data_IF_681051273466
#
_entry.id   IF_681051273466
#
_cell.length_a   1.000
_cell.length_b   1.000
_cell.length_c   1.000
_cell.angle_alpha   90.00
_cell.angle_beta   90.00
_cell.angle_gamma   90.00
#
_symmetry.space_group_name_H-M   'P 1'
#
loop_
_entity.id
_entity.type
_entity.pdbx_description
1 polymer ?
#
# COMPACT_ATOMS: atom_id res chain seq x y z
N UNK A 1 -16.71 8.16 28.95
CA UNK A 1 -16.49 6.79 28.21
C UNK A 1 -17.66 7.09 27.30
N UNK A 2 -19.30 6.81 27.56
CA UNK A 2 -20.40 6.20 26.89
C UNK A 2 -20.67 7.62 26.25
N UNK A 3 -20.17 9.37 26.84
CA UNK A 3 -20.88 10.45 25.56
C UNK A 3 -20.01 10.86 24.34
N UNK A 4 -18.57 10.05 24.60
CA UNK A 4 -17.66 10.71 23.63
C UNK A 4 -17.81 10.05 22.53
N UNK A 5 -17.99 8.50 22.45
CA UNK A 5 -18.66 7.86 21.44
C UNK A 5 -19.81 8.42 20.39
N UNK A 6 -20.63 9.04 21.10
CA UNK A 6 -21.49 9.64 20.43
C UNK A 6 -21.11 10.96 19.83
N UNK A 7 -20.56 11.45 20.53
CA UNK A 7 -20.14 13.06 19.78
C UNK A 7 -18.88 12.70 18.26
N UNK A 8 -18.56 11.35 18.50
CA UNK A 8 -17.50 10.92 16.92
C UNK A 8 -18.53 10.59 16.15
N UNK A 9 -18.99 9.75 16.59
CA UNK A 9 -20.41 9.36 15.50
C UNK A 9 -21.33 10.35 15.59
N UNK A 10 -21.57 11.32 15.96
CA UNK A 10 -22.23 12.28 15.62
C UNK A 10 -22.02 13.53 14.56
N UNK A 11 -20.49 13.95 14.82
CA UNK A 11 -19.49 14.26 13.89
C UNK A 11 -19.50 13.78 12.64
N UNK A 12 -19.83 12.24 12.62
CA UNK A 12 -19.16 11.57 11.44
C UNK A 12 -20.63 11.53 10.54
N UNK A 13 -21.78 11.56 11.32
CA UNK A 13 -23.26 11.94 11.04
C UNK A 13 -23.38 12.76 10.94
N UNK A 14 -23.09 14.12 11.03
CA UNK A 14 -23.10 15.59 10.53
C UNK A 14 -22.45 15.33 9.04
N UNK A 15 -20.83 15.13 9.01
CA UNK A 15 -20.47 15.19 7.81
C UNK A 15 -21.62 14.12 6.72
N UNK A 16 -22.42 12.81 7.50
CA UNK A 16 -22.91 12.16 6.18
C UNK A 16 -24.21 12.79 5.68
N UNK A 17 -24.90 13.67 6.91
CA UNK A 17 -26.34 14.21 6.93
C UNK A 17 -25.85 15.08 5.77
N UNK A 18 -25.06 15.73 6.20
CA UNK A 18 -24.77 17.01 5.30
C UNK A 18 -24.02 16.77 3.80
N UNK A 19 -24.05 15.49 3.57
CA UNK A 19 -23.81 14.90 2.23
C UNK A 19 -24.99 14.25 1.53
N UNK A 20 -25.89 13.76 2.05
CA UNK A 20 -27.01 13.06 1.88
C UNK A 20 -28.16 13.90 1.37
N UNK A 21 -28.38 15.32 2.03
CA UNK A 21 -28.86 16.30 1.87
C UNK A 21 -28.13 17.30 0.58
N UNK A 22 -27.30 17.15 0.30
CA UNK A 22 -26.71 18.15 -1.08
C UNK A 22 -26.79 16.99 -2.70
N UNK A 23 -27.14 15.70 -2.20
CA UNK A 23 -27.68 15.07 -3.47
C UNK A 23 -29.14 15.72 -4.24
N UNK A 24 -30.04 16.32 -3.75
CA UNK A 24 -31.35 16.50 -4.03
C UNK A 24 -31.46 18.39 -4.55
N UNK A 25 -30.47 19.46 -3.75
CA UNK A 25 -30.63 20.50 -3.99
C UNK A 25 -29.46 21.33 -4.84
N UNK A 26 -29.13 20.41 -6.86
CA UNK A 26 -28.30 21.18 -7.38
C UNK A 26 -28.61 22.66 -8.37
N UNK A 27 -29.03 22.95 -7.40
CA UNK A 27 -29.06 24.55 -7.92
C UNK A 27 -29.43 25.77 -6.68
N UNK A 28 -28.44 26.13 -6.48
CA UNK A 28 -28.35 27.00 -5.55
C UNK A 28 -27.77 27.28 -3.70
N UNK A 29 -26.34 27.32 -3.74
CA UNK A 29 -25.81 28.40 -2.37
C UNK A 29 -24.36 28.27 -2.65
N UNK A 30 -24.00 29.14 -2.56
CA UNK A 30 -22.50 29.76 -2.16
C UNK A 30 -21.45 29.10 -1.78
N UNK A 31 -20.64 28.71 -2.00
CA UNK A 31 -19.84 27.45 -1.02
C UNK A 31 -19.81 28.06 -0.03
N UNK A 32 -20.11 26.82 0.83
CA UNK A 32 -19.52 27.27 2.53
C UNK A 32 -18.40 27.49 2.65
N UNK A 33 -17.60 28.88 2.54
CA UNK A 33 -16.76 29.15 3.21
C UNK A 33 -16.05 28.81 4.45
N UNK A 34 -17.50 29.43 5.22
CA UNK A 34 -17.45 29.71 6.89
C UNK A 34 -17.33 28.19 7.35
N UNK A 35 -17.80 26.78 6.72
CA UNK A 35 -18.05 25.57 7.69
C UNK A 35 -16.23 25.25 7.31
N UNK A 36 -15.52 25.36 6.10
CA UNK A 36 -14.42 24.83 6.19
C UNK A 36 -13.30 26.08 6.16
N UNK A 37 -13.41 27.14 7.38
CA UNK A 37 -12.45 27.97 8.63
C UNK A 37 -12.70 27.06 9.89
N UNK A 38 -13.48 26.61 10.23
CA UNK A 38 -13.56 25.88 11.48
C UNK A 38 -12.47 24.91 11.32
N UNK A 39 -12.18 24.26 10.34
CA UNK A 39 -11.09 23.14 10.47
C UNK A 39 -9.77 24.08 11.19
N UNK A 40 -9.43 25.38 10.74
CA UNK A 40 -8.51 26.25 10.82
C UNK A 40 -7.64 26.37 10.04
N UNK A 41 -6.40 26.55 10.20
CA UNK A 41 -4.90 26.32 9.15
C UNK A 41 -5.61 25.61 7.50
N UNK A 42 -5.81 24.33 7.84
CA UNK A 42 -6.03 23.59 6.92
C UNK A 42 -7.51 24.05 5.96
N UNK A 43 -8.37 24.65 6.68
CA UNK A 43 -9.28 24.96 5.86
C UNK A 43 -9.14 26.14 5.23
N UNK A 44 -8.44 26.91 5.50
CA UNK A 44 -8.26 28.05 4.96
C UNK A 44 -7.42 28.15 3.76
N UNK A 45 -6.25 27.03 3.39
CA UNK A 45 -5.74 26.55 2.99
C UNK A 45 -6.53 25.87 1.41
N UNK A 46 -7.31 25.31 1.82
CA UNK A 46 -8.56 24.38 0.64
C UNK A 46 -9.65 25.77 0.34
N UNK A 47 -9.85 26.34 1.44
CA UNK A 47 -10.40 27.68 0.16
C UNK A 47 -9.65 28.44 -0.75
N UNK A 48 -8.46 28.62 -0.23
CA UNK A 48 -7.49 29.45 -0.90
C UNK A 48 -7.08 28.39 -2.93
N UNK A 49 -7.06 27.38 -2.52
CA UNK A 49 -6.94 26.19 -3.57
C UNK A 49 -8.45 26.33 -4.53
N UNK A 50 -9.75 26.08 -3.89
CA UNK A 50 -10.88 26.57 -4.40
C UNK A 50 -10.84 27.61 -5.48
N UNK A 51 -10.34 28.60 -4.47
CA UNK A 51 -10.37 29.97 -5.04
C UNK A 51 -9.68 30.29 -6.42
N UNK A 52 -8.55 29.16 -6.53
CA UNK A 52 -7.76 29.66 -7.65
C UNK A 52 -8.12 28.93 -8.67
N UNK A 53 -9.09 27.91 -8.38
CA UNK A 53 -9.47 26.56 -9.20
C UNK A 53 -11.03 27.07 -9.56
N UNK A 54 -11.67 27.61 -8.91
CA UNK A 54 -12.93 27.94 -9.57
C UNK A 54 -13.02 28.78 -10.66
N UNK A 55 -11.57 29.90 -11.04
CA UNK A 55 -12.13 30.61 -12.03
C UNK A 55 -10.96 30.45 -13.44
N UNK A 56 -10.96 30.50 -14.24
CA UNK A 56 -10.21 30.48 -15.21
C UNK A 56 -9.05 31.58 -14.88
N UNK A 57 -10.20 32.92 -14.52
CA UNK A 57 -8.97 34.09 -14.69
C UNK A 57 -7.89 34.29 -13.33
N UNK A 58 -8.68 33.25 -12.42
CA UNK A 58 -7.46 33.48 -11.01
C UNK A 58 -6.54 32.07 -10.88
N UNK A 59 -7.12 30.76 -11.81
CA UNK A 59 -6.02 29.74 -12.24
C UNK A 59 -4.76 30.56 -13.31
N UNK A 60 -5.37 31.33 -14.22
CA UNK A 60 -4.24 32.06 -15.24
C UNK A 60 -3.17 33.04 -14.63
N UNK A 61 -3.57 33.47 -13.42
CA UNK A 61 -3.00 34.74 -12.80
C UNK A 61 -2.11 33.67 -11.44
N UNK A 62 -2.75 32.76 -10.91
CA UNK A 62 -1.97 31.45 -10.19
C UNK A 62 -0.58 31.17 -11.16
N UNK A 63 -0.98 30.84 -12.44
CA UNK A 63 0.17 30.09 -13.52
C UNK A 63 1.58 31.05 -13.73
N UNK A 64 0.74 32.37 -13.71
CA UNK A 64 1.19 33.94 -13.87
C UNK A 64 2.05 33.90 -12.97
N UNK A 65 1.91 33.41 -11.14
CA UNK A 65 3.20 33.85 -10.43
C UNK A 65 3.91 32.87 -10.33
N UNK A 66 2.88 31.43 -10.56
CA UNK A 66 3.72 30.22 -10.09
C UNK A 66 4.27 29.51 -10.55
N UNK A 67 4.01 29.17 -12.17
CA UNK A 67 4.59 28.58 -12.80
C UNK A 67 4.27 26.73 -13.01
N UNK A 68 4.16 26.77 -11.46
CA UNK A 68 3.31 25.53 -11.18
C UNK A 68 1.43 25.32 -10.76
N UNK A 69 1.04 24.51 -10.78
CA UNK A 69 -0.64 24.27 -9.98
C UNK A 69 -0.15 23.58 -8.99
N UNK A 70 -0.75 24.87 -8.50
CA UNK A 70 -1.43 24.33 -6.40
C UNK A 70 -1.98 23.03 -6.28
N UNK A 71 -2.47 23.01 -7.08
CA UNK A 71 -3.56 21.31 -7.21
C UNK A 71 -4.29 21.73 -5.67
N UNK A 72 -5.34 20.69 -6.21
CA UNK A 72 -6.54 20.62 -4.77
C UNK A 72 -6.51 19.27 -4.27
N UNK A 73 -7.17 19.68 -3.16
CA UNK A 73 -7.43 18.64 -2.05
C UNK A 73 -8.64 17.97 -2.42
N UNK A 74 -8.87 16.68 -2.21
CA UNK A 74 -10.19 15.67 -2.28
C UNK A 74 -10.31 14.66 -1.39
N UNK A 75 -11.89 14.86 -0.74
CA UNK A 75 -12.21 14.13 0.55
C UNK A 75 -12.09 13.00 -0.03
N UNK A 76 -12.27 11.83 -1.46
CA UNK A 76 -12.15 10.72 -1.73
C UNK A 76 -10.53 10.16 -1.78
N UNK A 77 -9.78 10.99 -2.20
CA UNK A 77 -8.44 10.72 -2.60
C UNK A 77 -7.41 11.08 -1.60
N UNK A 78 -6.82 9.85 -0.89
CA UNK A 78 -6.03 9.45 0.34
C UNK A 78 -5.10 10.35 0.76
N UNK A 79 -4.15 10.48 -0.38
CA UNK A 79 -3.10 11.58 -0.50
C UNK A 79 -3.24 13.27 -0.90
N UNK A 80 -4.63 13.45 -1.38
CA UNK A 80 -4.60 14.79 -1.86
C UNK A 80 -4.41 16.12 -0.94
N UNK A 81 -4.37 15.92 0.28
CA UNK A 81 -4.32 16.51 1.21
C UNK A 81 -2.97 17.43 1.21
N UNK A 82 -1.93 16.02 2.11
CA UNK A 82 -0.58 15.80 1.74
C UNK A 82 0.27 16.82 0.75
N UNK A 83 -0.32 16.24 -0.91
CA UNK A 83 -0.10 16.74 -1.99
C UNK A 83 -0.15 18.35 -2.00
N UNK A 84 -1.38 19.00 -1.46
CA UNK A 84 -1.90 20.79 -1.41
C UNK A 84 -0.90 20.70 -0.18
N UNK A 85 -0.42 20.37 0.52
CA UNK A 85 0.52 20.90 1.69
C UNK A 85 1.81 21.06 1.29
N UNK A 86 2.26 20.09 0.62
CA UNK A 86 3.75 19.86 -0.04
C UNK A 86 3.83 21.01 -0.98
N UNK A 87 2.80 21.53 -1.78
CA UNK A 87 2.72 22.56 -2.92
C UNK A 87 2.63 23.63 -2.08
N UNK A 88 2.06 23.80 -1.26
CA UNK A 88 1.53 25.03 -0.19
C UNK A 88 2.78 25.93 0.25
N UNK A 89 3.68 24.91 0.63
CA UNK A 89 4.58 24.98 1.75
C UNK A 89 5.94 25.16 0.36
N UNK A 90 6.24 24.42 -0.57
CA UNK A 90 7.41 24.85 -1.66
C UNK A 90 7.08 25.76 -2.39
N UNK A 91 5.87 26.63 -2.03
CA UNK A 91 5.19 27.65 -3.21
C UNK A 91 5.04 29.09 -2.33
N UNK A 92 5.28 28.85 -0.76
CA UNK A 92 4.85 30.09 0.23
C UNK A 92 5.22 31.43 -0.34
N UNK A 93 6.28 31.60 -0.94
CA UNK A 93 6.43 33.20 -2.38
C UNK A 93 5.61 33.44 -2.96
N UNK A 94 5.21 32.59 -3.78
CA UNK A 94 3.82 33.12 -4.60
C UNK A 94 2.99 33.02 -4.17
N UNK A 95 2.14 31.89 -3.45
CA UNK A 95 1.06 31.98 -2.26
C UNK A 95 0.82 33.72 -1.76
N UNK A 96 1.87 34.13 -1.27
CA UNK A 96 1.78 35.17 -0.03
C UNK A 96 1.95 36.45 -1.28
N UNK A 97 2.28 36.39 -2.69
CA UNK A 97 2.09 37.69 -3.95
C UNK A 97 0.69 37.26 -4.41
N UNK A 98 -0.02 36.18 -4.66
CA UNK A 98 -1.51 35.92 -4.69
C UNK A 98 -2.40 36.34 -3.99
N UNK A 99 -1.98 36.12 -2.46
CA UNK A 99 -2.79 36.42 -1.67
C UNK A 99 -2.84 37.68 -1.27
N UNK A 100 -1.87 38.45 -1.64
CA UNK A 100 -1.94 39.78 -1.48
C UNK A 100 -2.50 40.84 -2.10
N UNK A 101 -2.51 40.20 -3.75
CA UNK A 101 -3.30 40.52 -4.86
C UNK A 101 -5.15 40.26 -4.97
N UNK A 102 -5.15 39.37 -4.40
CA UNK A 102 -6.75 39.06 -3.85
C UNK A 102 -7.63 39.13 -2.13
N UNK A 103 -6.43 39.97 -1.80
CA UNK A 103 -6.59 40.50 -0.40
C UNK A 103 -8.19 40.64 0.33
N UNK A 104 -8.89 41.51 -1.00
CA UNK A 104 -10.14 41.60 -0.69
C UNK A 104 -11.52 40.27 -0.57
N UNK A 105 -10.79 39.69 -1.24
CA UNK A 105 -11.84 38.19 -1.93
C UNK A 105 -11.53 37.59 -0.89
N UNK A 106 -10.27 37.15 -0.04
CA UNK A 106 -9.50 36.17 0.36
C UNK A 106 -9.08 36.48 2.38
N UNK A 107 -10.06 38.13 2.37
CA UNK A 107 -9.71 38.69 3.68
C UNK A 107 -9.73 37.11 5.24
N UNK A 108 -11.00 36.54 4.97
CA UNK A 108 -10.72 35.38 5.96
C UNK A 108 -10.16 34.48 5.63
N UNK A 109 -9.47 34.01 4.62
CA UNK A 109 -8.72 32.99 4.46
C UNK A 109 -7.34 33.25 4.54
N UNK A 110 -6.66 34.74 4.65
CA UNK A 110 -5.21 35.07 4.93
C UNK A 110 -4.67 34.24 6.05
N UNK A 111 -3.58 33.68 5.60
CA UNK A 111 -2.05 32.42 5.92
C UNK A 111 -1.07 33.45 6.85
N UNK A 112 -1.69 33.37 8.05
CA UNK A 112 -0.88 34.20 8.97
C UNK A 112 0.57 33.16 9.30
N UNK A 113 1.35 33.76 10.27
CA UNK A 113 2.72 33.21 10.37
C UNK A 113 2.27 32.11 11.43
N UNK A 114 1.15 31.73 12.03
CA UNK A 114 0.99 30.80 12.85
C UNK A 114 0.44 30.00 11.76
N UNK A 115 -0.54 30.09 11.22
CA UNK A 115 -0.98 29.49 9.70
C UNK A 115 -0.54 28.67 9.63
N UNK A 116 1.18 29.12 8.65
CA UNK A 116 2.31 28.77 8.21
C UNK A 116 2.78 27.61 8.83
N UNK A 117 3.11 27.89 10.46
CA UNK A 117 3.59 26.57 11.28
C UNK A 117 2.73 25.30 11.66
N UNK A 118 1.60 25.74 11.81
CA UNK A 118 0.44 24.43 11.87
C UNK A 118 0.82 23.65 10.63
N UNK A 119 0.99 24.59 9.46
CA UNK A 119 0.43 23.65 7.90
C UNK A 119 2.09 22.82 7.84
N UNK A 120 3.21 23.54 7.83
CA UNK A 120 4.48 22.65 8.26
C UNK A 120 4.49 21.83 9.61
N UNK A 121 3.98 21.29 10.31
CA UNK A 121 4.10 20.91 11.88
C UNK A 121 3.05 19.66 11.31
N UNK A 122 1.79 20.27 10.35
CA UNK A 122 1.24 18.79 9.85
C UNK A 122 1.56 18.22 8.96
N UNK A 123 2.00 19.21 7.70
CA UNK A 123 3.27 18.76 6.74
C UNK A 123 4.16 17.41 6.86
N UNK A 124 4.96 17.50 8.24
CA UNK A 124 5.91 16.76 8.52
C UNK A 124 5.30 15.69 9.67
N UNK A 125 4.21 16.22 9.97
CA UNK A 125 3.53 14.58 10.67
C UNK A 125 2.90 13.95 9.66
N UNK A 126 2.26 14.37 8.45
CA UNK A 126 1.49 13.69 7.77
C UNK A 126 2.37 12.89 6.48
N UNK A 127 3.80 13.47 6.53
CA UNK A 127 4.77 12.24 6.01
C UNK A 127 5.23 11.23 5.42
N UNK A 128 5.47 10.61 6.79
CA UNK A 128 5.40 9.02 6.83
C UNK A 128 3.96 8.74 6.33
N UNK A 129 2.78 9.26 6.68
CA UNK A 129 1.77 8.28 5.93
C UNK A 129 1.73 8.61 4.52
N UNK A 130 2.16 9.80 4.06
CA UNK A 130 2.34 9.54 2.40
C UNK A 130 3.33 8.56 1.77
N UNK A 131 4.48 8.36 2.66
CA UNK A 131 5.28 7.59 1.96
C UNK A 131 4.80 6.07 2.39
N UNK A 132 4.39 5.59 3.50
CA UNK A 132 4.14 4.27 3.72
C UNK A 132 2.71 4.10 2.73
N UNK A 133 1.88 4.96 2.10
CA UNK A 133 0.24 4.81 1.17
C UNK A 133 1.25 4.62 -0.12
N UNK A 134 2.32 5.48 -0.46
CA UNK A 134 3.03 5.40 -1.41
C UNK A 134 3.75 3.51 -2.03
N UNK A 135 4.44 3.30 -0.74
CA UNK A 135 5.05 2.00 -0.88
C UNK A 135 4.10 1.09 -0.81
N UNK A 136 2.82 1.01 0.06
CA UNK A 136 1.63 -0.16 -0.49
C UNK A 136 1.48 -0.02 -2.10
N UNK A 137 1.21 0.89 -2.45
CA UNK A 137 0.74 1.26 -4.29
C UNK A 137 1.88 1.01 -4.87
N UNK A 138 3.08 0.57 -4.67
CA UNK A 138 4.09 -0.36 -5.80
C UNK A 138 3.63 -1.37 -6.09
N UNK A 139 3.85 -1.90 -6.71
CA UNK A 139 4.22 -2.89 -7.76
C UNK A 139 4.60 -4.07 -6.98
N UNK A 140 5.96 -3.97 -5.89
CA UNK A 140 6.13 -4.97 -5.35
C UNK A 140 5.79 -5.22 -3.64
N UNK A 141 4.83 -3.96 -3.77
CA UNK A 141 4.04 -3.81 -2.19
C UNK A 141 3.79 -5.48 -2.30
N UNK A 142 3.66 -5.72 -0.33
CA UNK A 142 3.11 -6.76 -0.12
C UNK A 142 2.83 -6.96 1.21
N UNK A 143 1.76 -7.83 1.40
CA UNK A 143 1.13 -7.95 2.99
C UNK A 143 1.98 -8.31 3.93
N UNK A 144 3.10 -8.75 3.60
CA UNK A 144 3.93 -8.35 4.86
C UNK A 144 4.92 -6.90 5.91
N UNK A 145 4.76 -6.07 4.86
CA UNK A 145 4.97 -4.72 5.04
C UNK A 145 4.04 -3.90 5.94
N UNK A 146 2.45 -4.38 5.53
CA UNK A 146 1.65 -3.81 6.29
C UNK A 146 1.23 -3.63 7.98
N UNK A 147 1.92 -4.25 8.66
CA UNK A 147 2.16 -4.42 10.33
C UNK A 147 3.11 -3.56 10.90
N UNK A 148 4.40 -3.51 9.73
CA UNK A 148 5.43 -2.46 10.21
C UNK A 148 5.14 -1.29 9.68
N UNK A 149 4.72 -0.87 8.43
CA UNK A 149 4.53 0.37 8.01
C UNK A 149 3.25 1.15 9.52
N UNK A 150 2.01 -0.04 9.81
CA UNK A 150 1.31 0.41 10.77
C UNK A 150 2.22 0.87 12.06
N UNK A 151 3.17 -0.13 12.53
CA UNK A 151 4.22 0.12 13.36
C UNK A 151 5.34 1.53 13.31
N UNK A 152 5.66 1.95 12.47
CA UNK A 152 6.05 3.33 11.39
C UNK A 152 4.94 4.31 12.24
N UNK A 153 3.85 4.35 11.80
CA UNK A 153 3.04 4.99 12.11
C UNK A 153 2.29 5.28 13.11
N UNK A 154 2.00 4.02 14.22
CA UNK A 154 1.98 4.24 15.56
C UNK A 154 3.10 5.21 16.50
N UNK A 155 4.73 4.51 15.58
CA UNK A 155 5.45 5.41 16.46
C UNK A 155 5.39 7.06 16.22
N UNK A 156 5.06 7.56 14.59
CA UNK A 156 4.86 8.87 14.48
C UNK A 156 4.19 9.05 15.57
N UNK A 157 3.13 9.00 16.04
CA UNK A 157 1.99 9.44 16.65
C UNK A 157 2.71 9.46 17.93
N UNK A 158 3.56 8.48 18.53
CA UNK A 158 3.89 8.10 20.04
C UNK A 158 5.13 9.31 20.18
N UNK A 159 5.57 10.01 19.03
CA UNK A 159 6.68 10.99 19.18
C UNK A 159 5.99 12.27 19.30
N UNK A 160 4.69 12.41 18.47
CA UNK A 160 4.21 13.57 18.43
C UNK A 160 3.51 14.29 19.32
N UNK A 161 3.43 13.22 20.79
CA UNK A 161 2.57 13.51 21.67
C UNK A 161 2.69 14.41 22.34
N UNK A 162 4.09 15.32 22.36
CA UNK A 162 4.63 16.44 22.82
C UNK A 162 3.84 17.53 22.17
N UNK A 163 3.98 17.65 21.29
CA UNK A 163 3.46 18.58 20.46
C UNK A 163 1.78 19.27 20.72
N UNK A 164 2.31 20.10 21.51
CA UNK A 164 1.44 20.93 22.13
C UNK A 164 0.26 21.86 21.08
N UNK A 165 1.06 22.15 20.15
CA UNK A 165 -0.12 22.81 18.72
C UNK A 165 -1.23 21.77 17.71
N UNK A 166 -0.66 20.15 18.57
CA UNK A 166 -1.74 19.18 17.41
C UNK A 166 -1.94 18.56 18.17
N UNK A 167 -2.25 18.70 19.55
CA UNK A 167 -2.20 17.26 20.82
C UNK A 167 -3.76 16.91 20.44
N UNK A 168 -4.70 17.60 19.91
CA UNK A 168 -6.34 17.20 19.84
C UNK A 168 -6.14 16.53 18.32
N UNK A 169 -5.62 17.22 17.19
CA UNK A 169 -5.37 15.86 16.17
C UNK A 169 -4.56 14.85 16.06
N UNK A 170 -3.83 14.77 17.20
CA UNK A 170 -2.79 13.96 16.97
C UNK A 170 -3.83 12.40 18.13
N UNK A 171 -4.21 13.10 19.17
CA UNK A 171 -5.61 12.46 20.16
C UNK A 171 -6.77 12.04 18.79
N UNK A 172 -7.39 12.79 17.91
CA UNK A 172 -8.19 11.82 17.65
C UNK A 172 -7.59 11.23 16.19
N UNK A 173 -6.58 11.08 15.77
CA UNK A 173 -6.26 10.35 14.32
C UNK A 173 -5.53 9.09 14.94
N UNK A 174 -5.22 8.99 16.83
CA UNK A 174 -4.79 7.84 17.38
C UNK A 174 -5.67 6.85 17.32
N UNK A 175 -6.90 7.13 17.16
CA UNK A 175 -7.95 6.02 16.96
C UNK A 175 -8.30 5.29 15.58
N UNK A 176 -7.56 5.77 14.76
CA UNK A 176 -7.84 5.45 13.11
C UNK A 176 -6.68 4.24 13.14
N UNK A 177 -5.61 4.37 13.07
CA UNK A 177 -4.68 3.06 13.67
C UNK A 177 -4.88 2.08 14.51
N UNK A 178 -5.73 2.66 15.74
CA UNK A 178 -5.68 1.79 16.77
C UNK A 178 -7.06 0.81 16.14
N UNK A 179 -8.29 1.29 15.68
CA UNK A 179 -9.35 0.59 14.88
C UNK A 179 -8.93 -0.95 14.21
N UNK A 180 -7.81 0.03 13.47
CA UNK A 180 -7.07 -1.53 12.40
C UNK A 180 -6.63 -2.42 13.27
N UNK A 181 -6.03 -1.85 14.41
CA UNK A 181 -4.98 -3.09 15.25
C UNK A 181 -5.99 -4.35 15.36
N UNK A 182 -7.14 -3.67 16.06
CA UNK A 182 -8.03 -4.69 16.44
C UNK A 182 -8.82 -5.67 14.78
N UNK A 183 -8.83 -4.64 14.06
CA UNK A 183 -9.15 -5.63 12.64
C UNK A 183 -8.17 -6.61 12.47
N UNK A 184 -6.30 -6.38 12.17
CA UNK A 184 -5.41 -6.73 11.93
C UNK A 184 -5.46 -8.31 12.97
N UNK A 185 -5.63 -8.36 13.80
CA UNK A 185 -5.84 -9.08 14.34
C UNK A 185 -6.81 -10.49 14.74
N UNK A 186 -7.56 -9.81 13.72
CA UNK A 186 -9.06 -10.62 13.68
C UNK A 186 -9.03 -11.48 12.54
N UNK A 187 -7.60 -10.92 11.29
CA UNK A 187 -6.71 -11.49 10.43
C UNK A 187 -6.21 -11.91 10.61
N UNK A 188 -5.95 -13.33 10.64
CA UNK A 188 -4.61 -14.67 10.69
C UNK A 188 -3.65 -14.57 9.37
N UNK A 189 -3.69 -13.63 8.93
CA UNK A 189 -2.83 -13.59 7.59
C UNK A 189 -1.50 -12.64 7.94
N UNK A 190 -1.69 -11.83 8.53
CA UNK A 190 -0.82 -10.53 8.70
C UNK A 190 0.51 -10.83 9.26
N UNK A 191 0.11 -11.29 10.64
CA UNK A 191 1.44 -12.12 11.42
C UNK A 191 2.09 -13.09 10.93
N UNK A 192 1.68 -13.90 10.31
CA UNK A 192 2.55 -15.00 8.97
C UNK A 192 3.50 -13.75 8.03
N UNK A 193 2.78 -13.06 7.62
CA UNK A 193 3.73 -12.64 6.58
C UNK A 193 4.86 -11.60 7.09
N UNK A 194 4.61 -11.57 7.83
CA UNK A 194 5.62 -10.79 8.60
C UNK A 194 6.49 -11.44 9.39
N UNK A 195 6.28 -13.03 9.90
CA UNK A 195 7.24 -13.79 10.31
C UNK A 195 8.05 -14.74 8.90
N UNK A 196 7.21 -14.77 8.11
CA UNK A 196 8.19 -15.36 6.72
C UNK A 196 8.72 -14.28 5.98
N UNK A 197 8.85 -13.08 6.35
CA UNK A 197 10.33 -12.25 5.53
C UNK A 197 11.32 -12.49 6.15
N UNK A 198 12.07 -13.13 5.26
CA UNK A 198 13.75 -12.98 5.78
C UNK A 198 14.52 -12.35 6.48
N UNK A 199 14.35 -11.12 6.28
CA UNK A 199 14.76 -9.88 7.20
C UNK A 199 14.26 -9.94 8.51
N UNK A 200 13.23 -10.08 9.05
CA UNK A 200 11.97 -9.99 10.26
C UNK A 200 12.23 -10.89 10.70
N UNK A 201 11.30 -11.64 10.68
CA UNK A 201 11.27 -13.59 11.50
C UNK A 201 10.61 -12.87 12.58
N UNK A 202 10.77 -13.80 14.31
CA UNK A 202 10.14 -13.57 15.15
C UNK A 202 11.31 -12.56 15.87
N UNK A 203 12.58 -12.31 15.12
CA UNK A 203 13.50 -11.08 15.97
C UNK A 203 12.89 -9.77 15.53
N UNK A 204 11.98 -9.13 14.65
CA UNK A 204 11.34 -8.26 14.27
C UNK A 204 10.43 -7.80 15.87
N UNK A 205 9.18 -9.06 15.84
CA UNK A 205 8.35 -8.71 17.35
C UNK A 205 9.12 -9.11 18.29
N UNK A 206 10.05 -9.61 18.99
CA UNK A 206 11.13 -9.63 19.83
C UNK A 206 10.91 -8.45 20.69
N UNK A 207 11.70 -6.99 19.62
CA UNK A 207 12.05 -5.93 19.65
C UNK A 207 11.24 -4.70 19.98
N UNK A 208 10.06 -5.00 19.30
CA UNK A 208 9.18 -3.75 18.67
C UNK A 208 8.16 -4.00 19.66
N UNK A 209 7.35 -5.32 19.76
CA UNK A 209 5.70 -5.65 20.16
C UNK A 209 6.26 -6.28 21.92
N UNK A 210 5.02 -6.21 22.69
CA UNK A 210 4.94 -6.43 23.47
C UNK A 210 4.35 -8.20 23.98
N UNK A 211 4.95 -8.47 24.57
CA UNK A 211 4.96 -10.22 24.90
C UNK A 211 4.07 -10.73 24.35
N UNK A 212 2.41 -9.79 24.92
CA UNK A 212 1.35 -10.59 24.89
C UNK A 212 0.96 -10.74 23.32
N UNK A 213 0.82 -9.71 23.14
CA UNK A 213 0.50 -9.44 21.30
C UNK A 213 1.90 -10.22 20.05
N UNK A 214 2.97 -10.46 20.50
CA UNK A 214 3.84 -11.73 20.17
C UNK A 214 3.68 -13.04 20.16
N UNK A 215 3.34 -13.14 21.45
CA UNK A 215 2.61 -14.89 21.89
C UNK A 215 0.91 -14.87 20.86
N UNK A 216 0.78 -13.91 20.48
CA UNK A 216 -0.85 -14.00 19.73
C UNK A 216 -0.16 -14.32 18.34
N UNK A 217 0.34 -13.34 17.88
CA UNK A 217 0.49 -13.45 16.43
C UNK A 217 1.14 -14.97 16.03
N UNK A 218 2.50 -15.38 16.76
CA UNK A 218 3.16 -16.44 16.65
C UNK A 218 1.82 -17.42 16.76
N UNK A 219 0.76 -17.84 17.34
CA UNK A 219 0.04 -18.70 17.85
C UNK A 219 -0.58 -18.56 16.58
N UNK A 220 -1.38 -17.71 16.08
CA UNK A 220 -1.95 -17.47 14.53
C UNK A 220 -1.52 -17.57 13.81
N UNK A 221 -0.33 -17.56 13.54
CA UNK A 221 0.80 -18.52 12.51
C UNK A 221 0.79 -19.82 12.54
N UNK A 222 1.05 -20.04 13.44
CA UNK A 222 1.25 -21.61 14.03
C UNK A 222 -0.13 -22.27 13.47
N UNK A 223 -0.95 -21.60 13.33
CA UNK A 223 -2.67 -22.12 13.35
C UNK A 223 -2.28 -22.39 11.74
N UNK A 224 -2.14 -21.51 11.15
CA UNK A 224 -1.75 -21.29 9.95
C UNK A 224 -1.42 -22.18 9.16
N UNK A 225 -0.09 -22.16 9.53
CA UNK A 225 1.13 -23.69 9.21
C UNK A 225 0.83 -25.01 9.51
N UNK A 226 0.15 -24.79 10.62
CA UNK A 226 -0.77 -26.22 10.38
C UNK A 226 -1.64 -26.90 9.65
N UNK A 227 -2.22 -26.07 8.73
CA UNK A 227 -2.96 -26.77 7.39
C UNK A 227 -1.69 -26.93 6.38
N UNK A 228 -0.53 -26.71 6.27
CA UNK A 228 0.55 -26.73 4.83
C UNK A 228 1.54 -28.02 5.24
N UNK A 229 0.95 -28.01 7.42
CA UNK A 229 2.28 -29.24 7.88
C UNK A 229 2.45 -30.37 7.02
N UNK A 230 1.01 -31.15 6.60
CA UNK A 230 0.62 -32.52 6.41
C UNK A 230 0.56 -32.51 4.78
N UNK A 231 0.63 -31.06 4.17
CA UNK A 231 0.84 -31.37 2.35
C UNK A 231 1.57 -32.27 1.60
N UNK A 232 0.84 -33.01 0.62
CA UNK A 232 1.49 -33.68 -0.03
C UNK A 232 2.76 -32.45 -0.88
N UNK A 233 3.98 -33.56 -1.12
CA UNK A 233 5.09 -32.54 -1.76
C UNK A 233 4.73 -32.88 -2.95
N UNK A 234 5.01 -31.33 -4.02
CA UNK A 234 5.07 -32.03 -5.17
C UNK A 234 6.16 -32.68 -6.05
N UNK A 235 5.82 -33.87 -6.71
CA UNK A 235 6.75 -34.91 -7.48
C UNK A 235 8.02 -34.54 -7.54
N UNK A 236 8.33 -33.31 -7.86
CA UNK A 236 10.28 -33.14 -8.49
C UNK A 236 10.86 -33.09 -6.93
N UNK A 237 10.25 -32.67 -5.72
CA UNK A 237 10.85 -32.92 -4.55
C UNK A 237 10.66 -34.12 -3.70
N UNK A 238 9.51 -34.92 -4.00
CA UNK A 238 9.67 -36.94 -3.82
C UNK A 238 10.80 -37.24 -4.56
N UNK A 239 10.66 -36.91 -5.79
CA UNK A 239 12.34 -37.47 -6.88
C UNK A 239 13.47 -37.62 -6.92
N UNK A 240 13.76 -36.22 -5.82
CA UNK A 240 15.26 -36.02 -5.43
C UNK A 240 15.34 -36.74 -4.23
N UNK A 241 14.55 -37.14 -3.44
CA UNK A 241 14.66 -37.31 -1.63
C UNK A 241 14.69 -39.16 -2.27
N UNK A 242 14.02 -39.89 -3.28
CA UNK A 242 13.67 -41.20 -3.66
C UNK A 242 15.05 -41.57 -4.33
N UNK A 243 15.74 -40.32 -5.06
CA UNK A 243 17.08 -40.95 -5.50
C UNK A 243 18.21 -41.28 -4.90
N UNK A 244 18.05 -40.83 -3.60
CA UNK A 244 19.44 -40.51 -2.51
C UNK A 244 19.08 -42.61 -1.63
N UNK A 245 17.91 -42.80 -1.60
CA UNK A 245 17.11 -44.13 -1.23
C UNK A 245 17.73 -45.39 -2.01
N UNK A 246 17.50 -45.21 -3.32
CA UNK A 246 18.33 -46.45 -4.66
C UNK A 246 19.47 -46.64 -4.58
N UNK A 247 20.46 -46.25 -3.76
CA UNK A 247 21.34 -46.42 -4.04
C UNK A 247 21.59 -47.98 -2.51
N UNK A 248 22.24 -48.87 -2.96
CA UNK A 248 22.77 -50.02 -1.56
C UNK A 248 23.65 -49.55 -1.17
N UNK A 249 23.61 -49.21 0.11
CA UNK A 249 24.06 -48.79 1.16
C UNK A 249 25.22 -49.85 1.60
N UNK A 250 26.67 -48.98 1.47
CA UNK A 250 27.54 -50.36 1.64
C UNK A 250 27.44 -50.52 3.58
N UNK A 251 27.94 -51.61 3.99
CA UNK A 251 28.34 -51.09 5.56
C UNK A 251 28.96 -50.25 5.91
N UNK A 252 30.02 -50.13 5.52
CA UNK A 252 30.85 -48.87 5.61
C UNK A 252 29.58 -47.17 5.82
N UNK A 253 29.15 -47.42 4.65
CA UNK A 253 28.21 -45.87 4.55
C UNK A 253 26.93 -46.03 5.50
N UNK A 254 26.45 -47.22 5.92
CA UNK A 254 25.60 -47.49 7.52
C UNK A 254 26.04 -46.94 8.43
N UNK A 255 27.46 -47.66 8.71
CA UNK A 255 28.07 -46.88 9.88
C UNK A 255 28.78 -45.75 10.11
N UNK A 256 29.22 -44.77 9.01
CA UNK A 256 29.25 -43.54 8.84
C UNK A 256 27.77 -42.76 8.97
N UNK A 257 26.44 -43.32 8.80
CA UNK A 257 25.50 -42.92 8.26
C UNK A 257 25.05 -42.70 10.32
N UNK A 258 25.44 -43.78 11.11
CA UNK A 258 25.07 -43.60 12.13
C UNK A 258 26.08 -43.33 13.19
N UNK A 259 26.85 -42.71 12.92
CA UNK A 259 27.86 -42.01 13.45
C UNK A 259 27.63 -40.36 12.59
N UNK A 260 26.51 -40.06 11.97
CA UNK A 260 26.45 -38.89 11.67
C UNK A 260 25.73 -37.98 12.87
N UNK A 261 26.21 -36.70 13.00
CA UNK A 261 25.85 -35.93 14.03
C UNK A 261 24.92 -35.02 13.63
N UNK A 262 24.37 -34.98 12.30
CA UNK A 262 22.98 -34.82 11.50
C UNK A 262 21.65 -34.57 11.80
N UNK A 263 21.20 -34.22 12.16
CA UNK A 263 19.95 -34.46 12.63
C UNK A 263 19.00 -35.05 10.85
N UNK A 264 18.21 -36.19 11.05
CA UNK A 264 17.65 -36.75 10.14
C UNK A 264 16.11 -35.90 9.62
N UNK A 265 16.63 -35.38 8.12
CA UNK A 265 16.01 -33.79 7.29
C UNK A 265 14.64 -34.24 7.33
N UNK A 266 13.51 -34.14 8.33
CA UNK A 266 12.28 -34.18 8.33
C UNK A 266 11.76 -34.40 9.69
N UNK A 267 12.60 -34.31 10.96
CA UNK A 267 11.48 -34.31 11.73
C UNK A 267 11.85 -32.92 12.92
N UNK A 268 12.16 -31.70 12.28
CA UNK A 268 12.36 -30.28 12.72
C UNK A 268 11.10 -29.46 11.94
N UNK A 269 10.16 -28.55 12.76
CA UNK A 269 9.43 -28.09 12.14
C UNK A 269 9.95 -27.01 11.49
N UNK A 270 9.66 -27.42 9.87
CA UNK A 270 10.00 -25.84 8.80
C UNK A 270 9.86 -24.76 9.83
N UNK A 271 8.90 -24.11 9.67
CA UNK A 271 8.23 -23.21 10.51
C UNK A 271 9.00 -22.35 11.76
N UNK A 272 9.43 -23.38 13.25
CA UNK A 272 9.77 -23.09 14.15
C UNK A 272 11.60 -22.78 13.61
N UNK A 273 12.08 -23.56 12.59
CA UNK A 273 13.43 -23.38 12.47
C UNK A 273 13.44 -21.90 11.31
N UNK A 274 12.64 -21.89 10.68
CA UNK A 274 12.50 -20.84 10.16
C UNK A 274 12.49 -19.12 11.11
N UNK A 275 11.39 -19.34 11.80
CA UNK A 275 11.66 -18.10 12.64
C UNK A 275 12.09 -17.66 13.81
N UNK A 276 13.20 -18.56 14.35
CA UNK A 276 14.16 -18.89 15.78
C UNK A 276 15.36 -18.40 14.80
N UNK A 277 15.58 -18.92 13.53
CA UNK A 277 16.80 -18.66 13.21
C UNK A 277 17.42 -17.40 12.85
N UNK A 278 18.48 -16.81 13.04
CA UNK A 278 18.48 -15.29 12.66
C UNK A 278 18.02 -14.92 10.78
N UNK A 279 17.87 -13.82 11.29
CA UNK A 279 16.92 -12.81 10.05
C UNK A 279 18.30 -12.63 9.04
N UNK A 280 18.62 -12.57 7.73
CA UNK A 280 18.98 -13.19 6.43
C UNK A 280 19.01 -11.81 6.19
N UNK A 281 20.07 -10.53 5.47
CA UNK A 281 19.98 -10.07 4.13
C UNK A 281 19.43 -10.44 2.94
N UNK A 282 18.01 -9.67 2.56
CA UNK A 282 17.29 -10.64 1.21
C UNK A 282 18.14 -9.56 -0.18
N UNK A 283 18.74 -10.99 -0.87
CA UNK A 283 19.12 -10.32 -2.39
C UNK A 283 18.29 -10.10 -3.08
N UNK A 284 16.72 -10.77 -3.16
CA UNK A 284 15.56 -10.14 -3.88
C UNK A 284 14.78 -8.53 -3.71
N UNK A 285 14.57 -8.16 -4.72
CA UNK A 285 13.35 -7.41 -4.43
C UNK A 285 12.20 -7.27 -3.56
N UNK A 286 11.92 -8.36 -3.18
CA UNK A 286 10.77 -9.17 -2.56
C UNK A 286 10.54 -10.10 -2.13
N UNK A 287 10.36 -10.89 -0.91
CA UNK A 287 10.09 -12.06 0.09
C UNK A 287 9.24 -12.64 -0.49
N UNK A 288 8.95 -12.76 -1.89
CA UNK A 288 7.82 -13.90 -2.41
C UNK A 288 9.29 -14.56 -3.82
N UNK A 289 9.66 -12.93 -4.10
CA UNK A 289 10.93 -13.65 -4.71
C UNK A 289 11.63 -14.46 -4.01
N UNK A 290 12.11 -14.26 -3.23
CA UNK A 290 12.99 -14.83 -2.35
C UNK A 290 12.69 -16.67 -2.10
N UNK A 291 11.21 -17.01 -1.75
CA UNK A 291 11.06 -18.27 -1.81
C UNK A 291 10.77 -18.33 -2.57
N UNK A 292 10.52 -17.94 -3.41
CA UNK A 292 10.54 -18.74 -5.56
C UNK A 292 12.10 -19.14 -5.63
N UNK A 293 12.80 -19.02 -5.14
CA UNK A 293 14.39 -19.71 -4.89
C UNK A 293 14.54 -21.04 -5.03
N UNK A 294 14.90 -21.87 -5.62
CA UNK A 294 15.50 -23.04 -5.93
C UNK A 294 15.54 -23.51 -4.52
N UNK A 295 16.93 -22.97 -3.76
CA UNK A 295 17.47 -22.83 -2.54
C UNK A 295 16.15 -23.34 -1.46
N UNK A 296 15.76 -22.01 -1.39
CA UNK A 296 14.49 -22.29 -0.02
C UNK A 296 13.54 -23.00 -0.27
N UNK A 297 13.29 -23.57 -1.58
CA UNK A 297 12.22 -24.45 -2.09
C UNK A 297 12.35 -26.29 -1.47
N UNK A 298 13.72 -25.96 -1.70
CA UNK A 298 14.72 -27.16 -0.97
C UNK A 298 14.54 -27.19 0.74
N UNK A 299 15.44 -26.25 1.12
CA UNK A 299 15.18 -26.31 2.20
C UNK A 299 14.00 -25.85 3.07
N UNK A 300 12.55 -25.84 3.00
CA UNK A 300 11.65 -25.12 3.46
C UNK A 300 10.53 -25.96 2.54
N UNK A 301 10.67 -27.44 2.10
CA UNK A 301 9.65 -27.89 0.75
C UNK A 301 8.07 -27.79 1.22
N UNK A 302 8.05 -27.51 2.35
CA UNK A 302 6.41 -27.50 2.53
C UNK A 302 6.17 -25.98 3.20
N UNK A 303 6.72 -25.21 3.95
CA UNK A 303 6.84 -23.60 4.33
C UNK A 303 6.93 -22.78 3.16
N UNK A 304 7.92 -23.05 2.18
CA UNK A 304 7.62 -22.33 0.83
C UNK A 304 5.92 -22.21 0.09
N UNK A 305 5.41 -23.07 0.14
CA UNK A 305 3.98 -23.03 -0.38
C UNK A 305 3.32 -22.38 0.75
N UNK A 306 3.33 -22.48 1.79
CA UNK A 306 2.45 -21.36 2.68
C UNK A 306 2.75 -19.85 2.61
N UNK A 307 4.35 -19.56 2.39
CA UNK A 307 4.64 -18.33 2.04
C UNK A 307 4.59 -17.93 0.92
N UNK A 308 4.57 -18.11 -0.42
CA UNK A 308 3.48 -17.92 -1.71
C UNK A 308 2.21 -17.74 -1.23
N UNK A 309 1.67 -18.37 -0.54
CA UNK A 309 0.07 -18.62 -1.19
C UNK A 309 -0.48 -17.30 0.00
N UNK A 310 0.61 -16.86 1.03
CA UNK A 310 0.32 -16.02 1.99
C UNK A 310 0.97 -14.44 1.05
N UNK A 311 1.98 -14.22 0.75
CA UNK A 311 2.78 -13.57 0.12
C UNK A 311 2.20 -12.69 -1.26
N UNK A 312 2.06 -13.55 -2.04
CA UNK A 312 0.75 -13.41 -2.91
C UNK A 312 -0.26 -12.43 -2.99
N UNK A 313 -0.79 -12.47 -1.79
CA UNK A 313 -1.71 -11.86 -1.28
C UNK A 313 -1.48 -10.45 -1.32
N UNK A 314 -2.42 -9.41 -2.52
CA UNK A 314 -2.12 -7.91 -2.06
C UNK A 314 -1.71 -7.18 -1.44
N UNK A 315 -1.75 -6.27 -0.70
CA UNK A 315 -1.78 -5.35 0.46
C UNK A 315 -3.10 -4.41 0.20
N UNK A 316 -3.10 -3.86 -1.09
CA UNK A 316 -3.91 -3.05 -1.52
C UNK A 316 -5.11 -3.68 -2.32
N UNK A 317 -6.17 -2.54 -2.65
CA UNK A 317 -6.88 -2.75 -3.89
C UNK A 317 -6.60 -2.09 -5.44
N UNK A 318 -5.75 -1.13 -4.97
CA UNK A 318 -4.60 -0.32 -5.90
C UNK A 318 -4.18 -1.25 -7.17
N UNK A 319 -3.88 -2.20 -7.17
CA UNK A 319 -3.70 -3.24 -8.37
C UNK A 319 -4.88 -3.79 -9.11
N UNK A 320 -6.38 -4.04 -8.65
CA UNK A 320 -7.25 -4.09 -9.33
C UNK A 320 -7.49 -3.00 -9.90
N UNK A 321 -7.80 -1.62 -8.92
CA UNK A 321 -7.94 0.12 -9.37
C UNK A 321 -7.59 0.14 -10.59
N UNK A 322 -6.39 0.21 -10.67
CA UNK A 322 -5.37 0.61 -11.76
C UNK A 322 -6.02 -0.27 -13.38
N UNK A 323 -6.15 -1.48 -12.83
CA UNK A 323 -6.93 -2.13 -14.11
C UNK A 323 -8.70 -1.55 -14.56
N UNK A 324 -9.18 -0.86 -13.51
CA UNK A 324 -10.56 -0.55 -13.34
C UNK A 324 -10.25 1.06 -14.21
N UNK A 325 -9.00 1.43 -14.12
CA UNK A 325 -8.79 2.91 -14.42
C UNK A 325 -8.27 2.68 -15.63
N UNK A 326 -7.81 1.46 -16.19
CA UNK A 326 -7.41 1.71 -17.59
C UNK A 326 -8.97 1.21 -18.26
N UNK A 327 -9.54 0.24 -17.97
CA UNK A 327 -10.90 -0.47 -18.37
C UNK A 327 -11.67 0.81 -18.75
N UNK A 328 -11.54 1.68 -17.64
CA UNK A 328 -12.29 2.96 -18.11
C UNK A 328 -11.70 3.63 -19.60
N UNK A 329 -10.68 3.79 -19.84
CA UNK A 329 -10.48 3.95 -21.31
C UNK A 329 -10.57 3.39 -22.32
N UNK A 330 -10.92 1.87 -21.99
CA UNK A 330 -11.35 0.80 -23.35
C UNK A 330 -13.08 1.40 -23.25
N UNK A 331 -13.56 1.18 -21.49
CA UNK A 331 -15.14 2.12 -22.08
C UNK A 331 -15.70 3.64 -22.08
N UNK A 332 -14.89 4.33 -22.95
CA UNK A 332 -15.35 5.47 -23.14
C UNK A 332 -16.66 5.75 -23.52
N UNK A 333 -16.59 7.28 -22.69
CA UNK A 333 -18.35 7.44 -22.67
C UNK A 333 -19.50 7.40 -24.12
N UNK A 334 -18.75 7.31 -25.22
CA UNK A 334 -19.08 6.80 -26.14
C UNK A 334 -19.03 5.33 -26.97
N UNK A 335 -18.47 4.63 -26.12
CA UNK A 335 -18.48 3.53 -26.03
C UNK A 335 -18.84 2.44 -25.30
N UNK A 336 -20.54 3.18 -24.51
CA UNK A 336 -21.19 2.20 -23.56
C UNK A 336 -21.65 0.82 -24.08
N UNK A 337 -21.62 0.52 -25.45
CA UNK A 337 -22.52 -0.80 -25.12
C UNK A 337 -21.27 -1.98 -25.10
N UNK A 338 -20.31 -1.74 -24.61
CA UNK A 338 -19.51 -2.85 -24.48
C UNK A 338 -19.84 -4.11 -23.14
N UNK A 339 -20.28 -5.09 -23.45
CA UNK A 339 -20.49 -6.06 -22.32
C UNK A 339 -18.88 -6.00 -21.19
N UNK A 340 -19.67 -6.99 -20.19
CA UNK A 340 -18.58 -7.20 -19.10
C UNK A 340 -17.66 -8.22 -19.80
N UNK A 341 -17.73 -9.14 -20.12
CA UNK A 341 -16.79 -10.19 -20.84
C UNK A 341 -15.80 -9.92 -22.07
N UNK A 342 -16.74 -9.17 -22.61
CA UNK A 342 -15.97 -8.17 -23.60
C UNK A 342 -14.77 -7.09 -23.29
N UNK A 343 -14.54 -6.62 -22.19
CA UNK A 343 -13.98 -5.47 -21.32
C UNK A 343 -12.74 -6.42 -21.24
N UNK A 344 -13.56 -7.57 -20.11
CA UNK A 344 -12.23 -8.50 -19.79
C UNK A 344 -10.66 -8.90 -20.27
N UNK A 345 -11.69 -9.38 -21.89
CA UNK A 345 -10.56 -9.87 -22.71
C UNK A 345 -9.37 -8.98 -23.11
N UNK A 346 -9.78 -7.90 -23.27
CA UNK A 346 -8.23 -6.93 -23.60
C UNK A 346 -7.09 -6.73 -22.19
N UNK A 347 -8.52 -6.49 -21.60
CA UNK A 347 -7.65 -6.41 -20.37
C UNK A 347 -6.09 -7.48 -19.64
N UNK A 348 -7.10 -8.83 -19.97
CA UNK A 348 -6.70 -10.02 -19.79
C UNK A 348 -5.02 -10.00 -20.88
N UNK A 349 -5.84 -9.97 -22.17
CA UNK A 349 -4.68 -9.85 -23.26
C UNK A 349 -3.65 -8.82 -22.59
N UNK A 350 -3.83 -7.76 -22.35
CA UNK A 350 -2.76 -6.72 -22.56
C UNK A 350 -1.70 -7.21 -21.05
N UNK A 351 -2.60 -7.54 -19.44
CA UNK A 351 -1.60 -7.91 -18.88
C UNK A 351 -0.54 -9.00 -18.96
N UNK A 352 -1.38 -10.38 -19.89
CA UNK A 352 -0.19 -11.44 -20.83
C UNK A 352 0.51 -10.68 -21.26
N UNK A 353 0.03 -10.01 -21.92
CA UNK A 353 1.45 -9.49 -23.01
C UNK A 353 3.15 -8.38 -22.44
N UNK A 354 2.17 -7.60 -21.18
CA UNK A 354 2.70 -6.87 -20.45
C UNK A 354 4.15 -8.07 -19.97
N UNK A 355 3.14 -8.64 -19.53
CA UNK A 355 4.25 -9.85 -18.18
C UNK A 355 4.63 -10.79 -19.68
N UNK A 356 5.20 -10.81 -20.73
CA UNK A 356 5.71 -11.71 -21.64
C UNK A 356 5.34 -12.97 -21.51
N UNK A 357 4.06 -12.93 -21.31
CA UNK A 357 3.00 -15.01 -21.08
C UNK A 357 2.71 -15.03 -22.48
N UNK A 358 2.64 -14.14 -23.33
CA UNK A 358 2.27 -14.00 -24.41
C UNK A 358 3.27 -13.08 -25.85
N UNK A 359 3.99 -14.51 -26.10
CA UNK A 359 5.01 -13.66 -26.85
C UNK A 359 4.67 -13.59 -28.90
N UNK A 360 3.58 -14.00 -29.25
CA UNK A 360 3.11 -13.77 -30.18
C UNK A 360 1.64 -13.89 -30.35
N UNK A 361 1.13 -12.60 -30.91
CA UNK A 361 -0.31 -12.58 -30.97
C UNK A 361 -0.64 -13.09 -32.47
N UNK A 362 -1.40 -14.21 -32.86
CA UNK A 362 -2.07 -14.61 -34.07
C UNK A 362 -3.23 -13.88 -34.04
N UNK A 363 -3.64 -13.15 -34.95
CA UNK A 363 -4.82 -12.47 -35.54
C UNK A 363 -5.12 -13.20 -36.84
N UNK A 364 -6.01 -14.33 -36.57
CA UNK A 364 -6.83 -14.21 -37.77
C UNK A 364 -7.71 -13.48 -38.33
N UNK A 365 -7.63 -13.15 -39.70
CA UNK A 365 -8.99 -12.65 -40.19
C UNK A 365 -9.30 -13.22 -41.93
N UNK A 366 -10.67 -13.75 -42.22
CA UNK A 366 -10.61 -14.32 -43.40
C UNK A 366 -9.68 -15.93 -43.16
N UNK A 367 -9.65 -16.62 -42.00
CA UNK A 367 -9.14 -18.19 -42.23
C UNK A 367 -7.82 -17.68 -42.48
N UNK A 368 -7.00 -16.22 -43.18
CA UNK A 368 -5.25 -16.26 -42.72
C UNK A 368 -4.78 -15.87 -41.35
N UNK A 369 -3.85 -16.40 -41.03
CA UNK A 369 -3.30 -16.13 -39.90
C UNK A 369 -2.18 -15.03 -39.89
N UNK A 370 -2.28 -13.94 -39.23
CA UNK A 370 -1.41 -12.94 -39.62
C UNK A 370 -0.70 -12.91 -38.21
N UNK A 371 0.37 -12.78 -38.30
CA UNK A 371 1.60 -12.77 -37.32
C UNK A 371 1.85 -11.17 -36.83
N UNK A 372 1.34 -10.60 -35.52
CA UNK A 372 1.48 -9.39 -35.20
C UNK A 372 2.61 -9.67 -34.61
N UNK A 373 3.90 -8.66 -35.21
CA UNK A 373 5.11 -8.67 -34.28
C UNK A 373 4.51 -7.78 -33.18
N UNK A 374 5.57 -7.96 -32.05
CA UNK A 374 5.26 -7.72 -31.09
C UNK A 374 6.91 -6.40 -30.88
N UNK A 375 6.73 -5.50 -31.42
CA UNK A 375 7.77 -4.55 -31.53
C UNK A 375 8.69 -4.36 -29.82
N UNK A 376 9.31 -5.85 -29.34
CA UNK A 376 10.28 -5.83 -28.29
C UNK A 376 11.49 -6.20 -28.64
N UNK A 377 12.53 -5.88 -29.71
CA UNK A 377 13.55 -6.37 -30.14
C UNK A 377 14.60 -4.97 -29.66
N UNK A 378 13.93 -3.92 -29.65
CA UNK A 378 14.43 -2.55 -29.19
C UNK A 378 14.47 -1.70 -27.74
N UNK A 379 14.89 -1.76 -27.17
CA UNK A 379 15.32 -0.69 -25.97
C UNK A 379 16.01 -0.99 -25.01
N UNK A 380 17.43 -1.96 -25.21
CA UNK A 380 18.76 -1.48 -24.01
C UNK A 380 19.06 -0.63 -23.76
N UNK A 381 17.99 0.26 -23.08
CA UNK A 381 18.80 1.69 -22.20
C UNK A 381 18.04 2.17 -21.01
N UNK A 382 18.69 3.43 -20.07
CA UNK A 382 17.96 3.35 -19.05
C UNK A 382 16.91 4.14 -19.13
N UNK A 383 15.32 3.38 -18.38
CA UNK A 383 14.33 4.66 -18.58
C UNK A 383 14.24 5.72 -17.85
N UNK A 384 15.01 6.99 -18.04
CA UNK A 384 14.38 7.84 -17.47
C UNK A 384 13.59 8.81 -17.56
N UNK A 385 12.02 7.98 -16.63
CA UNK A 385 10.84 9.00 -16.13
C UNK A 385 11.16 9.85 -15.88
N UNK A 386 11.01 11.09 -16.86
CA UNK A 386 10.39 12.47 -15.98
C UNK A 386 9.11 12.31 -15.16
N UNK A 387 9.03 12.66 -14.07
CA UNK A 387 8.22 13.09 -13.22
C UNK A 387 7.87 14.40 -13.44
N UNK A 388 6.58 14.91 -14.29
CA UNK A 388 6.45 16.12 -13.83
C UNK A 388 4.72 16.46 -13.07
#
# INVERSE_FOLDING_TARGET
EANDVTAANALHDQLRATTDQKSHDRRKKRHDTTGWRSIGSMGKLHNIAVFIHNSTVHNDAWDDIAGKALGLDNITRWNSWFRLLDAAISQEGPLSIFLNQYHKELEGDILTHDDWQVLKLTHEFLQPFHQATLEQQMEWASIDQVLENMDILFLQFKNAKGNTRMVHSIHMGWWVPSKHDEESDRNPIYAPALLLHPEKRRRYLDRHWAEEWRRTAIAGARQHWAKYKDRPLPSESATRLNDNERREVTPYERIKQSMSVLDEPGNEDEFEKLINSPPRPMTTSTPLKWWCREEQRIEYPRLHQLAIDVLSVPAMSDDPERVISCARRTTSWDRARLSAHTVEKPQCLSNWAKNGLIRKVYVAVDDEVMEVASDNDDISGPSSLYYE
#
